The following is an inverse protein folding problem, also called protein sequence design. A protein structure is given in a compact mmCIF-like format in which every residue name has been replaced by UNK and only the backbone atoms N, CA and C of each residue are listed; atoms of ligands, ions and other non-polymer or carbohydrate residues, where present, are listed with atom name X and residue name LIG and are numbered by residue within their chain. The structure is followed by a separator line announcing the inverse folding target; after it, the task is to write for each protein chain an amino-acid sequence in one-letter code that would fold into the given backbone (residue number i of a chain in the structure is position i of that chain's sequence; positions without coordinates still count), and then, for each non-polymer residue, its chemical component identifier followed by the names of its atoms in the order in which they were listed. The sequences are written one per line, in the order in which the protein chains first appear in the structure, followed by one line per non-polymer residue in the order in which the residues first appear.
data_IF_337997713937
#
_entry.id   IF_337997713937
#
_cell.length_a   1.000
_cell.length_b   1.000
_cell.length_c   1.000
_cell.angle_alpha   90.00
_cell.angle_beta   90.00
_cell.angle_gamma   90.00
#
_symmetry.space_group_name_H-M   'P 1'
#
loop_
_entity.id
_entity.type
_entity.pdbx_description
1 polymer ?
#
# COMPACT_ATOMS: atom_id res chain seq x y z
N UNK A 1 13.92 1.73 10.47
CA UNK A 1 14.31 0.49 10.84
C UNK A 1 15.31 0.35 11.47
N UNK A 2 16.39 0.54 10.79
CA UNK A 2 17.76 0.38 11.15
C UNK A 2 18.28 0.70 12.83
N UNK A 3 17.92 1.97 13.47
CA UNK A 3 17.91 2.93 14.45
C UNK A 3 17.28 1.46 15.19
N UNK A 4 16.38 0.51 15.14
CA UNK A 4 15.30 -0.56 16.15
C UNK A 4 16.27 -1.33 16.06
N UNK A 5 16.61 -2.27 14.89
CA UNK A 5 17.35 -3.44 15.03
C UNK A 5 18.89 -3.40 15.13
N UNK A 6 19.31 -2.41 15.49
CA UNK A 6 21.00 -1.58 16.35
C UNK A 6 20.52 -1.56 17.57
N UNK A 7 18.96 -0.93 18.29
CA UNK A 7 18.84 -0.87 19.75
C UNK A 7 19.00 -2.02 20.61
N UNK A 8 18.07 -1.75 21.56
CA UNK A 8 17.93 -2.42 23.05
C UNK A 8 17.25 -3.50 22.68
N UNK A 9 16.52 -5.11 23.23
CA UNK A 9 16.40 -5.67 22.75
C UNK A 9 14.72 -6.03 22.34
N UNK A 10 13.99 -4.47 23.25
CA UNK A 10 12.99 -4.64 22.52
C UNK A 10 12.79 -3.81 21.83
N UNK A 11 13.43 -2.72 21.68
CA UNK A 11 13.51 -2.37 19.74
C UNK A 11 13.64 -3.04 19.13
N UNK A 12 14.38 -3.92 18.96
CA UNK A 12 14.25 -5.34 17.64
C UNK A 12 13.06 -6.10 17.76
N UNK A 13 12.38 -6.66 19.41
CA UNK A 13 11.56 -7.10 19.12
C UNK A 13 9.68 -6.41 17.97
N UNK A 14 9.85 -4.75 18.36
CA UNK A 14 9.21 -4.31 17.93
C UNK A 14 9.13 -4.20 16.19
N UNK A 15 10.55 -3.87 15.76
CA UNK A 15 11.04 -4.08 14.56
C UNK A 15 10.14 -5.18 13.97
N UNK A 16 10.69 -6.64 14.31
CA UNK A 16 10.33 -7.97 14.18
C UNK A 16 8.82 -7.86 13.80
N UNK A 17 8.17 -7.50 15.30
CA UNK A 17 6.77 -7.32 15.37
C UNK A 17 5.93 -6.83 14.36
N UNK A 18 6.43 -5.97 14.02
CA UNK A 18 6.14 -4.78 13.27
C UNK A 18 6.51 -5.49 11.47
N UNK A 19 7.19 -5.85 11.10
CA UNK A 19 7.29 -6.82 10.26
C UNK A 19 6.28 -7.85 9.63
N UNK A 20 6.30 -8.99 10.90
CA UNK A 20 5.70 -9.99 11.15
C UNK A 20 4.04 -9.24 10.23
N UNK A 21 3.53 -8.57 11.06
CA UNK A 21 2.54 -7.97 10.90
C UNK A 21 1.95 -7.52 9.18
N UNK A 22 3.60 -6.09 8.40
CA UNK A 22 3.23 -6.09 7.54
C UNK A 22 3.64 -6.50 6.83
N UNK A 23 4.31 -7.37 6.34
CA UNK A 23 4.96 -8.00 5.27
C UNK A 23 3.59 -8.62 4.18
N UNK A 24 2.78 -9.15 4.36
CA UNK A 24 1.79 -9.68 3.67
C UNK A 24 0.96 -8.91 2.65
N UNK A 25 0.64 -7.63 3.86
CA UNK A 25 -0.50 -6.44 3.41
C UNK A 25 0.47 -6.02 2.46
N UNK A 26 1.83 -5.75 2.28
CA UNK A 26 2.74 -5.11 1.60
C UNK A 26 2.90 -6.04 0.28
N UNK A 27 2.79 -7.35 -0.01
CA UNK A 27 2.98 -7.65 -0.81
C UNK A 27 1.64 -7.97 -1.67
N UNK A 28 0.78 -8.02 -0.73
CA UNK A 28 -1.08 -7.82 -1.64
C UNK A 28 -1.69 -6.27 -2.44
N UNK A 29 0.05 -5.28 -2.07
CA UNK A 29 -0.51 -3.98 -2.54
C UNK A 29 -0.11 -3.84 -4.10
N UNK A 30 0.57 -4.39 -4.22
CA UNK A 30 0.46 -4.94 -5.87
C UNK A 30 -1.18 -5.66 -6.89
N UNK A 31 -1.76 -5.89 -5.95
CA UNK A 31 -2.92 -6.41 -6.38
C UNK A 31 -3.32 -7.73 -6.63
N UNK A 32 -3.89 -8.45 -7.26
CA UNK A 32 -4.41 -9.47 -7.23
C UNK A 32 -3.30 -10.57 -8.06
N UNK A 33 -3.05 -12.05 -8.23
CA UNK A 33 -2.58 -12.61 -8.90
C UNK A 33 -3.12 -12.41 -10.54
N UNK A 34 -2.00 -12.00 -11.39
CA UNK A 34 -2.10 -12.09 -13.25
C UNK A 34 -3.52 -12.62 -13.52
N UNK A 35 -3.57 -13.90 -13.11
CA UNK A 35 -4.92 -14.60 -13.68
C UNK A 35 -5.87 -14.60 -13.49
N UNK A 36 -6.38 -13.87 -12.27
CA UNK A 36 -7.20 -12.87 -11.56
C UNK A 36 -7.33 -11.33 -11.71
N UNK A 37 -6.85 -10.72 -12.17
CA UNK A 37 -7.07 -10.19 -12.99
C UNK A 37 -7.40 -9.27 -14.27
N UNK A 38 -8.72 -8.84 -14.07
CA UNK A 38 -9.33 -8.57 -15.38
C UNK A 38 -8.94 -7.26 -16.30
N UNK A 39 -8.40 -6.02 -15.05
CA UNK A 39 -7.79 -5.29 -15.69
C UNK A 39 -6.06 -5.48 -16.74
N UNK A 40 -5.55 -6.23 -16.18
CA UNK A 40 -4.16 -6.68 -16.53
C UNK A 40 -3.93 -6.67 -18.38
N UNK A 41 -4.62 -7.32 -18.70
CA UNK A 41 -4.92 -7.29 -20.59
C UNK A 41 -4.65 -6.07 -20.95
N UNK A 42 -5.27 -5.59 -21.07
CA UNK A 42 -5.66 -3.85 -21.30
C UNK A 42 -4.79 -2.95 -21.35
N UNK A 43 -4.49 -2.76 -19.77
CA UNK A 43 -3.96 -1.91 -18.82
C UNK A 43 -1.88 -2.05 -19.74
N UNK A 44 -1.85 -3.56 -19.83
CA UNK A 44 -0.60 -3.46 -20.34
C UNK A 44 -0.42 -3.30 -22.13
N UNK A 45 -1.57 -3.59 -22.60
CA UNK A 45 -1.87 -3.07 -24.20
C UNK A 45 -1.65 -2.04 -24.29
N UNK A 46 -2.24 -1.24 -23.59
CA UNK A 46 -2.22 0.51 -23.14
C UNK A 46 -1.32 1.31 -22.98
N UNK A 47 0.08 -0.24 -22.51
CA UNK A 47 0.95 0.88 -21.67
C UNK A 47 0.86 1.68 -20.68
N UNK A 48 -0.10 1.23 -19.90
CA UNK A 48 -0.68 1.78 -18.39
C UNK A 48 -0.21 1.18 -17.19
N UNK A 49 0.04 0.03 -17.69
CA UNK A 49 1.15 -0.76 -16.94
C UNK A 49 1.95 -1.29 -17.45
N UNK A 50 2.90 -1.25 -17.17
CA UNK A 50 4.51 -1.54 -17.59
C UNK A 50 5.34 -3.07 -17.03
N UNK A 51 4.33 -3.51 -16.21
CA UNK A 51 5.13 -4.57 -15.48
C UNK A 51 3.47 -5.44 -14.90
N UNK A 52 3.37 -6.33 -14.86
CA UNK A 52 2.15 -7.19 -14.32
C UNK A 52 2.24 -7.10 -12.97
N UNK A 53 1.34 -7.35 -11.94
CA UNK A 53 1.01 -7.45 -10.48
C UNK A 53 2.21 -8.43 -10.04
N UNK A 54 2.38 -9.45 -10.46
CA UNK A 54 3.26 -10.75 -10.08
C UNK A 54 4.94 -10.66 -10.33
N UNK A 55 4.93 -9.64 -11.68
CA UNK A 55 6.65 -9.61 -12.09
C UNK A 55 6.86 -8.45 -10.79
N UNK A 56 5.65 -7.32 -10.44
CA UNK A 56 6.57 -6.09 -9.61
C UNK A 56 6.47 -6.90 -8.13
N UNK A 57 5.67 -7.12 -8.18
CA UNK A 57 5.97 -8.60 -6.76
C UNK A 57 6.94 -9.56 -6.35
N UNK A 58 7.29 -9.54 -7.17
CA UNK A 58 8.75 -10.74 -7.39
C UNK A 58 9.58 -9.75 -7.19
N UNK A 59 9.52 -8.84 -8.04
CA UNK A 59 10.47 -7.98 -7.78
C UNK A 59 11.24 -7.57 -6.90
N UNK A 60 10.33 -6.75 -5.89
CA UNK A 60 9.64 -6.14 -4.65
C UNK A 60 10.40 -7.38 -3.37
N UNK A 61 9.89 -8.87 -3.82
CA UNK A 61 11.03 -9.89 -2.71
C UNK A 61 12.22 -9.57 -2.95
N UNK A 62 12.42 -9.94 -4.39
CA UNK A 62 13.77 -9.87 -4.54
C UNK A 62 14.83 -8.75 -3.84
N UNK A 63 14.49 -7.70 -3.71
CA UNK A 63 15.14 -6.28 -3.42
C UNK A 63 14.92 -6.27 -1.83
N UNK A 64 13.78 -6.57 -1.13
CA UNK A 64 13.48 -7.02 0.16
C UNK A 64 13.64 -8.02 1.27
N UNK A 65 14.27 -9.11 0.91
CA UNK A 65 14.81 -10.23 1.33
C UNK A 65 16.13 -10.03 2.02
N UNK A 66 17.14 -9.73 1.01
CA UNK A 66 18.52 -9.23 1.48
C UNK A 66 18.32 -7.96 2.43
N UNK A 67 17.44 -6.62 2.27
CA UNK A 67 17.66 -5.83 3.20
C UNK A 67 16.72 -6.12 4.55
N UNK A 68 16.36 -7.08 4.76
CA UNK A 68 15.36 -7.62 5.95
C UNK A 68 16.91 -8.61 6.35
N UNK A 69 17.17 -9.44 5.99
CA UNK A 69 18.83 -10.45 6.34
C UNK A 69 19.76 -9.49 7.17
N UNK A 70 20.20 -8.18 6.51
CA UNK A 70 21.19 -7.33 6.93
C UNK A 70 20.37 -6.59 8.24
N UNK A 71 19.48 -6.32 7.99
CA UNK A 71 18.92 -5.52 9.25
C UNK A 71 18.83 -6.90 10.69
N UNK A 72 18.94 -8.28 10.45
CA UNK A 72 19.03 -9.15 11.39
C UNK A 72 17.33 -9.40 11.52
N UNK A 73 16.51 -9.09 10.45
CA UNK A 73 15.06 -9.53 10.82
C UNK A 73 15.08 -11.09 9.90
N UNK A 74 13.87 -11.06 10.09
CA UNK A 74 13.17 -12.97 9.63
C UNK A 74 11.93 -12.37 9.03
N UNK A 75 12.01 -12.87 7.32
CA UNK A 75 10.57 -12.75 6.63
C UNK A 75 10.31 -13.74 7.44
N UNK A 76 8.45 -13.17 7.66
CA UNK A 76 7.17 -13.99 8.62
C UNK A 76 6.87 -14.86 6.96
N UNK A 77 7.95 -15.58 6.50
CA UNK A 77 7.44 -16.58 5.50
C UNK A 77 8.38 -17.91 5.74
N UNK A 78 8.13 -19.23 5.72
CA UNK A 78 9.10 -19.68 6.16
C UNK A 78 8.97 -20.53 4.78
N UNK A 79 8.82 -20.20 3.39
CA UNK A 79 8.80 -20.61 2.32
C UNK A 79 9.97 -20.00 1.76
N UNK A 80 10.50 -18.29 2.06
CA UNK A 80 10.95 -17.96 1.63
C UNK A 80 12.11 -18.69 1.20
N UNK A 81 13.05 -18.66 0.35
CA UNK A 81 14.17 -19.08 -0.39
C UNK A 81 14.97 -18.92 -1.66
N UNK A 82 16.16 -18.38 -1.54
CA UNK A 82 16.67 -18.14 -2.99
C UNK A 82 16.81 -19.29 -3.57
N UNK A 83 16.26 -18.93 -5.58
CA UNK A 83 16.13 -20.08 -6.49
C UNK A 83 16.73 -20.00 -7.26
N UNK A 84 18.36 -20.41 -7.11
CA UNK A 84 19.48 -20.16 -7.73
C UNK A 84 19.05 -20.28 -9.73
N UNK A 85 18.00 -21.50 -10.06
CA UNK A 85 17.63 -21.18 -10.99
C UNK A 85 16.68 -20.19 -11.70
N UNK A 86 16.42 -19.54 -11.18
CA UNK A 86 15.15 -18.32 -11.58
C UNK A 86 16.07 -16.92 -11.00
N UNK A 87 16.76 -17.60 -10.31
CA UNK A 87 17.80 -15.95 -10.01
C UNK A 87 17.31 -15.13 -9.07
N UNK A 88 16.14 -15.61 -8.32
CA UNK A 88 15.08 -14.72 -7.64
C UNK A 88 14.37 -15.44 -6.44
N UNK A 89 14.11 -15.16 -5.67
CA UNK A 89 13.28 -15.62 -4.06
C UNK A 89 11.94 -16.14 -4.31
N UNK A 90 12.32 -17.66 -4.29
CA UNK A 90 10.61 -18.00 -3.70
C UNK A 90 9.64 -17.47 -2.92
N UNK A 91 8.56 -17.55 -2.49
CA UNK A 91 8.30 -17.14 -1.59
C UNK A 91 6.75 -17.65 -1.48
N UNK A 92 5.73 -17.48 -0.32
CA UNK A 92 4.62 -18.27 -0.08
C UNK A 92 3.29 -17.66 -1.18
N UNK A 93 2.21 -18.64 -0.42
CA UNK A 93 1.15 -17.88 -1.42
C UNK A 93 0.63 -16.90 -0.27
N UNK A 94 0.10 -15.67 -1.35
CA UNK A 94 -0.76 -14.70 -0.45
C UNK A 94 -2.40 -15.37 0.14
N UNK A 95 -2.34 -14.89 1.14
CA UNK A 95 -4.00 -15.16 1.63
C UNK A 95 -4.70 -13.85 0.61
N UNK A 96 -5.49 -15.03 -0.25
CA UNK A 96 -6.03 -14.19 -1.49
C UNK A 96 -7.83 -14.13 -0.51
N UNK A 97 -8.06 -14.57 0.24
CA UNK A 97 -9.64 -14.76 0.70
C UNK A 97 -9.33 -13.37 1.98
N UNK A 98 -7.86 -12.90 2.69
CA UNK A 98 -8.05 -11.86 3.47
C UNK A 98 -7.98 -11.02 2.05
N UNK A 99 -7.29 -10.47 1.12
CA UNK A 99 -6.89 -9.33 0.23
C UNK A 99 -8.04 -9.30 -0.24
N UNK A 100 -9.23 -10.30 -0.79
CA UNK A 100 -10.77 -9.41 -1.04
C UNK A 100 -11.91 -9.32 -0.61
N UNK A 101 -11.14 -9.83 1.06
CA UNK A 101 -12.24 -9.32 2.42
C UNK A 101 -11.75 -7.80 2.38
N UNK A 102 -10.61 -7.48 2.78
CA UNK A 102 -10.16 -6.14 2.46
C UNK A 102 -10.28 -5.29 1.65
N UNK A 103 -10.43 -5.73 0.26
CA UNK A 103 -10.71 -4.52 -0.99
C UNK A 103 -12.05 -4.58 -0.95
N UNK A 104 -12.88 -5.12 -0.70
CA UNK A 104 -14.69 -5.15 -0.42
C UNK A 104 -15.09 -4.14 0.88
N UNK A 105 -14.22 -3.93 1.44
CA UNK A 105 -14.47 -3.05 2.57
C UNK A 105 -14.59 -4.06 4.54
N UNK A 106 -14.46 -4.73 3.90
CA UNK A 106 -14.15 -6.01 5.58
C UNK A 106 -12.93 -5.97 6.28
N UNK A 107 -12.12 -5.29 6.19
CA UNK A 107 -10.52 -5.32 6.57
C UNK A 107 -10.93 -4.74 7.65
N UNK A 108 -9.57 -4.73 8.75
CA UNK A 108 -9.16 -4.16 10.27
C UNK A 108 -9.73 -2.46 10.28
N UNK A 109 -9.59 -2.01 9.62
CA UNK A 109 -9.54 -0.45 9.54
C UNK A 109 -10.77 0.29 8.33
N UNK A 110 -11.06 -0.64 7.93
CA UNK A 110 -12.06 0.09 6.59
C UNK A 110 -12.92 1.44 6.62
N UNK A 111 -13.77 0.88 7.86
CA UNK A 111 -15.27 1.51 8.21
C UNK A 111 -14.12 2.68 8.79
N UNK A 112 -13.19 3.32 9.81
CA UNK A 112 -12.95 3.77 10.66
C UNK A 112 -12.04 4.79 9.31
N UNK A 113 -11.32 3.96 8.80
CA UNK A 113 -10.41 4.93 7.26
C UNK A 113 -11.72 5.91 6.22
N UNK A 114 -13.08 5.01 6.36
CA UNK A 114 -13.96 5.61 5.34
C UNK A 114 -14.45 6.47 6.09
N UNK A 115 -14.83 6.48 7.45
CA UNK A 115 -15.77 7.31 8.43
C UNK A 115 -14.79 8.45 8.99
N UNK A 116 -13.89 8.73 9.03
CA UNK A 116 -12.60 9.50 9.30
C UNK A 116 -12.53 11.09 8.24
N UNK A 117 -12.74 9.99 6.83
CA UNK A 117 -13.16 10.86 5.44
C UNK A 117 -14.63 11.27 5.04
N UNK A 118 -15.36 10.88 5.61
CA UNK A 118 -16.56 11.46 5.81
C UNK A 118 -16.77 12.65 6.67
N UNK A 119 -16.52 12.67 8.32
CA UNK A 119 -16.29 13.24 9.00
C UNK A 119 -15.81 14.59 8.63
N UNK A 120 -14.49 14.36 8.21
CA UNK A 120 -13.82 15.49 7.72
C UNK A 120 -14.35 16.40 6.69
N UNK A 121 -14.90 15.40 5.49
CA UNK A 121 -15.46 16.17 4.57
C UNK A 121 -16.96 16.95 4.90
N UNK A 122 -17.68 16.11 5.53
CA UNK A 122 -18.92 17.03 5.97
C UNK A 122 -18.87 17.63 6.81
N UNK A 123 -18.13 17.71 8.43
CA UNK A 123 -17.69 18.81 9.09
C UNK A 123 -17.36 19.86 8.57
N UNK A 124 -15.71 19.70 7.94
CA UNK A 124 -15.36 21.03 6.40
C UNK A 124 -16.19 21.50 5.44
N UNK A 125 -17.55 21.36 5.52
CA UNK A 125 -18.55 21.52 4.77
C UNK A 125 -18.32 23.33 4.43
N UNK A 126 -18.56 24.04 5.51
CA UNK A 126 -18.99 25.40 5.98
C UNK A 126 -17.79 26.15 5.60
N UNK A 127 -16.58 25.29 5.50
CA UNK A 127 -14.91 26.03 5.20
C UNK A 127 -15.13 25.87 3.47
N UNK A 128 -15.92 25.05 3.22
CA UNK A 128 -15.99 25.01 1.11
C UNK A 128 -16.84 25.91 0.47
N UNK A 129 -17.84 25.99 1.57
CA UNK A 129 -18.39 27.47 1.28
C UNK A 129 -18.26 28.31 1.32
N UNK A 130 -17.96 29.06 2.74
CA UNK A 130 -16.90 30.14 2.87
C UNK A 130 -16.18 30.58 1.67
N UNK A 131 -15.11 29.46 1.14
CA UNK A 131 -14.08 29.81 0.31
C UNK A 131 -15.07 30.04 -1.08
N UNK A 132 -15.96 29.52 -1.44
CA UNK A 132 -16.39 29.71 -2.74
C UNK A 132 -17.36 31.33 -2.58
N UNK A 133 -18.09 31.43 -1.47
CA UNK A 133 -18.78 32.79 -1.37
C UNK A 133 -17.78 33.91 -1.34
N UNK A 134 -16.61 33.37 -0.63
CA UNK A 134 -15.60 34.79 -0.80
C UNK A 134 -14.86 35.09 -2.11
N UNK A 135 -14.30 34.17 -3.06
CA UNK A 135 -14.11 33.57 -4.52
C UNK A 135 -14.97 34.90 -4.84
N UNK A 136 -16.73 33.80 -4.90
CA UNK A 136 -17.54 34.63 -5.48
C UNK A 136 -17.54 36.30 -5.69
N UNK A 137 -17.47 36.50 -4.73
CA UNK A 137 -17.46 38.04 -3.53
C UNK A 137 -16.18 38.69 -4.57
N UNK A 138 -15.28 38.12 -4.74
CA UNK A 138 -13.88 38.71 -5.43
C UNK A 138 -14.46 38.46 -6.37
N UNK A 139 -14.30 37.83 -7.39
CA UNK A 139 -14.91 37.95 -9.01
C UNK A 139 -15.86 38.93 -9.22
N UNK A 140 -16.88 39.40 -8.41
CA UNK A 140 -17.74 40.38 -8.86
C UNK A 140 -17.05 42.20 -8.42
N UNK A 141 -16.00 42.14 -7.82
CA UNK A 141 -15.62 43.15 -7.76
C UNK A 141 -14.51 43.41 -8.95
N UNK A 142 -14.09 42.32 -9.22
CA UNK A 142 -13.03 42.46 -10.11
C UNK A 142 -13.87 42.64 -11.38
N UNK A 143 -14.72 42.24 -12.03
CA UNK A 143 -15.86 42.17 -12.67
C UNK A 143 -16.34 43.79 -13.10
N UNK A 144 -16.59 45.10 -11.99
CA UNK A 144 -16.96 45.63 -11.62
C UNK A 144 -16.23 46.86 -12.14
N UNK A 145 -14.45 46.18 -11.61
CA UNK A 145 -13.73 47.52 -11.58
C UNK A 145 -12.72 47.34 -13.05
N UNK A 146 -13.41 46.47 -13.74
CA UNK A 146 -12.87 46.10 -15.56
C UNK A 146 -13.82 46.92 -16.22
#
# INVERSE_FOLDING_TARGET
MQTLCEGSPAQKAMAQESLNRWWWPTLMMFGPADDASPNTEQSMKWRIKRFTNDELRQKFVDMMVPQAEFLGLTVPDPTVKWNEARQAYDFGEVNWEEFWAVVKGNGLCNHERLQARVQAHEEGAWVREAASAHAAKRAAREAIAA
#
